data_IF_727264676206
#
_entry.id   IF_727264676206
#
_cell.length_a   1.000
_cell.length_b   1.000
_cell.length_c   1.000
_cell.angle_alpha   90.00
_cell.angle_beta   90.00
_cell.angle_gamma   90.00
#
_symmetry.space_group_name_H-M   'P 1'
#
loop_
_entity.id
_entity.type
_entity.pdbx_description
1 polymer ?
#
# COMPACT_ATOMS: atom_id res chain seq x y z
N UNK A 1 3.85 10.83 -3.32
CA UNK A 1 5.18 11.89 -2.95
C UNK A 1 6.00 11.00 -1.51
N UNK A 2 6.68 10.33 -1.18
CA UNK A 2 7.73 10.45 -0.26
C UNK A 2 8.45 11.46 0.20
N UNK A 3 7.51 11.95 1.48
CA UNK A 3 8.25 12.99 2.02
C UNK A 3 9.34 13.25 3.09
N UNK A 4 10.03 11.78 2.69
CA UNK A 4 11.17 11.33 3.80
C UNK A 4 12.60 11.95 3.08
N UNK A 5 12.08 12.10 1.62
CA UNK A 5 13.48 12.77 0.59
C UNK A 5 13.82 13.37 -0.71
N UNK A 6 11.77 14.28 -0.76
CA UNK A 6 12.08 15.05 -1.39
C UNK A 6 12.57 14.61 -3.16
N UNK A 7 12.81 13.72 -2.73
CA UNK A 7 13.42 12.85 -4.98
C UNK A 7 11.73 12.50 -5.20
N UNK A 8 11.70 12.89 -6.44
CA UNK A 8 10.63 12.31 -7.39
C UNK A 8 10.82 10.90 -6.88
N UNK A 9 10.42 9.82 -6.99
CA UNK A 9 10.01 8.70 -7.09
C UNK A 9 10.11 8.55 -8.39
N UNK A 10 11.04 7.46 -9.13
CA UNK A 10 10.67 7.37 -10.48
C UNK A 10 9.27 6.94 -10.71
N UNK A 11 8.74 7.29 -11.81
CA UNK A 11 7.37 6.73 -12.15
C UNK A 11 7.51 5.50 -12.47
N UNK A 12 8.72 4.66 -13.42
CA UNK A 12 8.38 3.34 -13.60
C UNK A 12 8.83 2.63 -11.83
N UNK A 13 7.91 1.39 -12.25
CA UNK A 13 8.01 0.77 -11.49
C UNK A 13 7.81 -1.13 -12.06
N UNK A 14 8.54 -2.11 -11.36
CA UNK A 14 8.85 -3.24 -11.49
C UNK A 14 8.15 -4.12 -10.59
N UNK A 15 7.06 -4.41 -10.31
CA UNK A 15 6.39 -5.17 -9.15
C UNK A 15 7.55 -6.16 -8.59
N UNK A 16 7.51 -7.10 -7.44
CA UNK A 16 8.36 -8.11 -7.91
C UNK A 16 7.43 -8.93 -6.93
N UNK A 17 7.04 -9.11 -5.72
CA UNK A 17 5.39 -9.57 -5.22
C UNK A 17 4.68 -8.63 -4.25
N UNK A 18 3.55 -9.50 -4.32
CA UNK A 18 2.42 -8.87 -3.57
C UNK A 18 2.33 -9.38 -2.51
N UNK A 19 2.15 -8.75 -1.39
CA UNK A 19 1.10 -9.08 0.41
C UNK A 19 1.03 -8.86 0.72
N UNK A 20 -0.46 -9.00 1.36
CA UNK A 20 -1.82 -7.89 2.29
C UNK A 20 -1.24 -7.89 3.41
N UNK A 21 -1.49 -7.06 4.21
CA UNK A 21 -1.81 -6.54 5.60
C UNK A 21 -2.84 -5.71 5.84
N UNK A 22 -2.89 -6.17 7.26
CA UNK A 22 -4.10 -5.78 7.99
C UNK A 22 -3.89 -5.03 9.24
N UNK A 23 -4.51 -3.65 9.39
CA UNK A 23 -4.16 -2.97 10.17
C UNK A 23 -5.53 -2.25 10.93
N UNK A 24 -4.94 -2.04 12.25
CA UNK A 24 -6.13 -1.36 12.83
C UNK A 24 -5.46 -0.24 13.65
N UNK A 25 -5.95 1.19 13.13
CA UNK A 25 -5.56 2.25 13.81
C UNK A 25 -6.88 2.68 14.87
N UNK A 26 -6.11 3.24 15.56
CA UNK A 26 -7.49 4.09 16.86
C UNK A 26 -7.96 5.26 16.20
N UNK A 27 -9.26 5.80 16.36
CA UNK A 27 -9.77 6.37 15.73
C UNK A 27 -9.04 8.04 16.28
N UNK A 28 -9.03 9.25 15.44
CA UNK A 28 -8.24 10.42 15.56
C UNK A 28 -9.42 10.91 16.75
N UNK A 29 -10.52 10.66 17.02
CA UNK A 29 -11.48 11.48 17.55
C UNK A 29 -11.72 10.58 18.59
N UNK A 30 -11.83 11.30 19.60
CA UNK A 30 -12.88 10.00 20.84
C UNK A 30 -14.56 9.91 20.83
N UNK A 31 -14.58 11.11 20.04
CA UNK A 31 -16.37 10.67 19.69
C UNK A 31 -16.64 9.47 18.39
N UNK A 32 -15.68 9.23 18.08
CA UNK A 32 -15.59 7.78 16.60
C UNK A 32 -15.94 6.68 17.14
N UNK A 33 -17.18 5.83 16.66
CA UNK A 33 -17.50 4.57 17.47
C UNK A 33 -16.08 3.89 17.22
N UNK A 34 -14.41 3.60 16.51
CA UNK A 34 -13.61 2.80 17.34
C UNK A 34 -13.00 3.49 17.61
N UNK A 35 -13.19 4.86 18.52
CA UNK A 35 -11.97 5.06 19.26
C UNK A 35 -11.59 4.22 20.32
N UNK A 36 -10.22 3.80 20.48
CA UNK A 36 -9.75 2.89 21.99
C UNK A 36 -9.32 3.80 22.95
N UNK A 37 -9.86 3.45 24.22
CA UNK A 37 -9.15 4.63 25.43
C UNK A 37 -8.36 4.31 25.64
N UNK A 38 -7.27 2.91 25.52
CA UNK A 38 -6.72 2.27 25.93
C UNK A 38 -5.23 2.57 25.00
N UNK A 39 -5.41 3.51 24.15
CA UNK A 39 -4.29 3.77 22.85
C UNK A 39 -4.68 5.34 22.66
N UNK A 40 -3.49 5.94 22.52
CA UNK A 40 -3.58 7.22 21.60
C UNK A 40 -4.34 7.57 20.70
N UNK A 41 -4.84 8.74 20.57
CA UNK A 41 -5.87 9.03 19.30
C UNK A 41 -4.30 8.52 17.45
N UNK A 42 -5.54 8.11 16.74
CA UNK A 42 -4.40 7.72 16.01
C UNK A 42 -3.11 6.67 15.90
N UNK A 43 -3.15 5.92 16.98
CA UNK A 43 -1.78 4.84 17.30
C UNK A 43 -2.26 3.49 16.45
N UNK A 44 -1.25 2.94 16.01
CA UNK A 44 -1.49 1.45 15.25
C UNK A 44 -2.28 0.82 16.74
N UNK A 45 -3.08 0.18 16.79
CA UNK A 45 -3.50 -0.95 17.76
C UNK A 45 -3.00 -1.71 17.47
N UNK A 46 -3.36 -2.86 16.20
CA UNK A 46 -2.54 -3.87 15.68
C UNK A 46 -2.48 -3.86 14.48
N UNK A 47 -1.30 -4.66 14.02
CA UNK A 47 -1.30 -5.13 12.29
C UNK A 47 -0.89 -6.61 12.41
N UNK A 48 -1.44 -6.96 11.59
CA UNK A 48 -1.55 -8.82 10.99
C UNK A 48 -1.28 -8.84 9.71
N UNK A 49 -0.57 -9.69 9.33
CA UNK A 49 -0.61 -10.26 8.14
C UNK A 49 -0.91 -12.06 7.89
N UNK A 50 -1.10 -12.89 8.50
CA UNK A 50 -2.89 -13.64 8.25
C UNK A 50 -3.93 -13.48 8.82
N UNK A 51 -4.89 -13.62 7.21
CA UNK A 51 -6.16 -13.57 6.72
C UNK A 51 -7.15 -14.51 7.82
N UNK A 52 -5.98 -15.72 8.62
CA UNK A 52 -7.22 -16.46 9.39
C UNK A 52 -7.06 -15.93 11.04
N UNK A 53 -6.37 -14.64 11.19
CA UNK A 53 -6.41 -13.89 12.29
C UNK A 53 -7.94 -13.59 13.27
N UNK A 54 -8.43 -14.43 13.74
CA UNK A 54 -9.81 -13.74 14.33
C UNK A 54 -10.33 -12.24 14.61
N UNK A 55 -8.94 -11.51 14.20
CA UNK A 55 -9.40 -9.90 14.24
C UNK A 55 -9.26 -9.49 13.02
N UNK A 56 -8.59 -9.96 12.08
CA UNK A 56 -8.80 -9.99 10.52
C UNK A 56 -10.03 -10.59 10.45
N UNK A 57 -10.48 -11.69 10.77
CA UNK A 57 -11.81 -11.57 10.10
C UNK A 57 -13.03 -11.40 10.61
N UNK A 58 -13.10 -10.26 11.60
CA UNK A 58 -14.41 -9.47 12.44
C UNK A 58 -13.87 -8.34 12.10
N UNK A 59 -12.83 -7.86 12.24
CA UNK A 59 -12.85 -6.12 12.11
C UNK A 59 -12.61 -5.56 10.79
N UNK A 60 -12.21 -6.36 9.53
CA UNK A 60 -12.10 -6.15 8.10
C UNK A 60 -13.50 -5.80 7.57
N UNK A 61 -15.15 -6.56 8.32
CA UNK A 61 -15.70 -6.63 7.06
C UNK A 61 -16.65 -5.47 7.90
N UNK A 62 -17.61 -5.36 7.13
CA UNK A 62 -18.87 -4.37 7.27
C UNK A 62 -19.77 -5.33 8.55
N UNK A 63 -20.07 -4.21 9.69
CA UNK A 63 -20.97 -5.14 10.24
C UNK A 63 -22.48 -5.59 9.37
N UNK A 64 -22.94 -6.03 10.27
CA UNK A 64 -24.44 -6.34 9.30
C UNK A 64 -25.61 -5.39 9.33
N UNK A 65 -25.21 -4.14 10.64
CA UNK A 65 -26.28 -2.71 10.07
C UNK A 65 -25.79 -1.86 9.14
N UNK A 66 -24.40 -2.61 8.38
CA UNK A 66 -23.65 -1.39 7.64
C UNK A 66 -22.41 -0.49 8.22
N UNK A 67 -21.94 -1.12 9.66
CA UNK A 67 -20.80 -0.43 10.38
C UNK A 67 -20.09 -0.50 9.22
N UNK A 68 -18.90 0.47 8.99
CA UNK A 68 -18.02 0.43 8.81
C UNK A 68 -16.83 -0.26 9.46
N UNK A 69 -15.92 -1.15 8.86
CA UNK A 69 -14.83 -1.70 9.18
C UNK A 69 -13.71 -1.07 10.21
N UNK A 70 -13.46 -1.65 10.87
CA UNK A 70 -12.50 -0.95 11.60
C UNK A 70 -11.22 -1.06 11.62
N UNK A 71 -10.62 -2.67 11.05
CA UNK A 71 -9.58 -2.54 10.47
C UNK A 71 -9.13 -2.09 9.01
N UNK A 72 -8.49 -1.97 7.86
CA UNK A 72 -8.37 -1.68 6.41
C UNK A 72 -6.95 -3.11 6.24
N UNK A 73 -7.56 -3.22 4.71
CA UNK A 73 -6.53 -4.15 4.45
C UNK A 73 -6.14 -3.39 3.12
N UNK A 74 -4.58 -3.75 3.49
CA UNK A 74 -3.39 -3.03 2.34
C UNK A 74 -2.92 -4.03 1.55
N UNK A 75 -2.82 -3.69 0.11
CA UNK A 75 -2.34 -4.40 -0.59
C UNK A 75 -0.60 -3.84 -0.59
N UNK A 76 0.25 -4.70 -0.30
CA UNK A 76 1.73 -3.60 -0.18
C UNK A 76 2.46 -4.79 -1.52
N UNK A 77 3.30 -4.09 -2.59
CA UNK A 77 3.89 -4.49 -3.42
C UNK A 77 5.35 -4.07 -3.49
N UNK A 78 6.10 -4.79 -2.89
CA UNK A 78 7.84 -5.26 -3.09
C UNK A 78 8.20 -5.02 -4.64
N UNK A 79 8.65 -3.44 -4.65
CA UNK A 79 9.13 -3.29 -6.10
C UNK A 79 10.29 -2.98 -6.19
N UNK A 80 11.04 -2.81 -7.67
CA UNK A 80 11.91 -2.55 -8.31
C UNK A 80 11.83 -0.80 -8.66
N UNK A 81 12.46 0.08 -8.10
CA UNK A 81 12.52 1.12 -8.72
C UNK A 81 13.62 1.19 -9.48
N UNK A 82 13.93 1.65 -10.76
CA UNK A 82 15.21 2.11 -11.89
C UNK A 82 15.59 2.93 -11.17
N UNK A 83 16.87 3.04 -10.39
CA UNK A 83 17.74 3.71 -10.41
C UNK A 83 17.95 4.08 -8.59
N UNK A 84 17.27 3.27 -8.55
CA UNK A 84 17.02 3.12 -6.61
C UNK A 84 17.91 1.70 -5.99
N UNK A 85 18.70 1.69 -4.93
CA UNK A 85 19.78 0.66 -5.21
C UNK A 85 18.67 -0.18 -4.28
N UNK A 86 17.99 0.48 -3.42
CA UNK A 86 16.94 -0.62 -2.79
C UNK A 86 15.47 -0.81 -2.78
N UNK A 87 15.03 -1.84 -3.05
CA UNK A 87 13.57 -2.26 -3.00
C UNK A 87 12.55 -1.16 -2.13
N UNK A 88 11.12 -0.86 -2.73
CA UNK A 88 10.75 0.17 -2.11
C UNK A 88 9.21 -0.81 -1.79
N UNK A 89 8.47 -0.95 -0.88
CA UNK A 89 7.10 -1.50 -0.81
C UNK A 89 6.26 -0.07 -0.99
N UNK A 90 5.35 -0.53 -1.93
CA UNK A 90 4.33 0.82 -2.61
C UNK A 90 2.98 0.00 -1.92
N UNK A 91 2.53 0.89 -1.04
CA UNK A 91 1.15 -0.15 -0.19
C UNK A 91 0.12 0.68 -0.97
N UNK A 92 -0.78 -0.05 -0.84
CA UNK A 92 -2.36 0.66 -1.46
C UNK A 92 -3.50 0.36 -0.59
N UNK A 93 -4.01 1.39 0.21
CA UNK A 93 -4.87 1.24 0.83
C UNK A 93 -6.17 2.61 0.66
N UNK A 94 -7.24 2.13 1.16
CA UNK A 94 -8.52 3.08 1.35
C UNK A 94 -9.07 3.33 -0.09
N UNK A 95 -8.72 4.46 -0.34
CA UNK A 95 -8.81 5.33 -1.72
C UNK A 95 -7.95 4.68 -2.88
N UNK A 96 -7.14 4.46 -2.81
CA UNK A 96 -5.58 4.04 -3.36
C UNK A 96 -5.75 2.32 -3.43
N UNK A 97 -6.78 1.42 -2.76
CA UNK A 97 -6.98 0.08 -3.16
C UNK A 97 -7.54 -0.65 -4.09
N UNK A 98 -8.36 0.41 -4.71
CA UNK A 98 -9.00 0.45 -6.29
C UNK A 98 -7.60 -0.05 -7.46
N UNK A 99 -6.63 0.58 -7.00
CA UNK A 99 -5.58 1.00 -8.23
C UNK A 99 -4.28 -0.35 -7.70
N UNK A 100 -4.65 -0.32 -6.32
CA UNK A 100 -3.55 -1.87 -6.25
C UNK A 100 -4.25 -2.57 -6.85
N UNK A 101 -5.25 -3.05 -6.60
CA UNK A 101 -6.39 -4.44 -7.42
C UNK A 101 -5.64 -4.19 -8.22
N UNK A 102 -6.11 -3.27 -9.59
CA UNK A 102 -5.75 -3.14 -10.56
C UNK A 102 -4.27 -3.80 -11.00
N UNK A 103 -3.51 -2.66 -10.15
CA UNK A 103 -1.78 -3.77 -10.72
C UNK A 103 -1.70 -5.03 -10.89
N UNK A 104 -2.33 -5.33 -9.27
CA UNK A 104 -2.38 -7.06 -9.02
C UNK A 104 -3.34 -7.66 -10.13
N UNK A 105 -4.26 -7.24 -10.61
CA UNK A 105 -4.84 -8.03 -12.01
C UNK A 105 -3.97 -7.87 -12.81
N UNK A 106 -3.14 -6.80 -13.41
CA UNK A 106 -2.44 -6.86 -14.67
C UNK A 106 -0.81 -7.29 -14.79
N UNK A 107 -0.24 -7.55 -13.29
CA UNK A 107 0.73 -8.10 -13.35
C UNK A 107 0.16 -9.99 -13.03
N UNK A 108 -0.62 -10.38 -12.71
CA UNK A 108 -0.79 -11.38 -12.90
C UNK A 108 -1.31 -11.91 -13.56
N UNK A 109 -2.24 -11.21 -14.65
CA UNK A 109 -2.95 -12.00 -16.38
C UNK A 109 -2.22 -11.69 -17.12
N UNK A 110 -0.96 -11.02 -16.96
CA UNK A 110 -0.36 -10.99 -18.38
C UNK A 110 1.15 -11.85 -18.41
N UNK A 111 0.58 -13.38 -17.69
CA UNK A 111 1.72 -14.41 -17.88
C UNK A 111 3.28 -13.53 -17.49
N UNK A 112 3.92 -14.93 -17.39
CA UNK A 112 5.24 -14.99 -16.37
C UNK A 112 5.25 -14.50 -14.50
N UNK A 113 6.46 -14.18 -14.77
CA UNK A 113 6.42 -13.86 -13.02
C UNK A 113 6.25 -12.08 -13.34
N UNK A 114 5.37 -11.59 -11.56
CA UNK A 114 5.18 -9.95 -11.25
C UNK A 114 6.47 -8.95 -12.41
N UNK A 115 7.52 -9.38 -12.08
CA UNK A 115 8.91 -8.73 -12.62
C UNK A 115 8.85 -8.55 -13.84
N UNK A 116 8.18 -9.33 -14.30
CA UNK A 116 8.28 -9.42 -16.52
C UNK A 116 8.06 -8.30 -16.66
N UNK A 117 7.20 -7.32 -15.99
CA UNK A 117 6.71 -6.30 -16.70
C UNK A 117 7.30 -4.99 -15.57
N UNK A 118 7.44 -3.55 -16.59
CA UNK A 118 6.50 -2.62 -15.75
C UNK A 118 6.03 -1.63 -15.66
N UNK A 119 5.64 -1.34 -15.17
CA UNK A 119 4.38 -0.57 -14.77
C UNK A 119 4.84 1.12 -14.71
N UNK A 120 3.80 2.30 -15.31
CA UNK A 120 4.32 3.40 -14.81
C UNK A 120 3.27 3.88 -13.57
N UNK A 121 3.51 4.36 -12.13
CA UNK A 121 2.63 5.00 -11.29
C UNK A 121 2.86 6.47 -11.70
N UNK A 122 1.40 6.81 -11.77
CA UNK A 122 0.85 7.92 -12.07
C UNK A 122 -0.06 8.56 -10.87
N UNK A 123 -0.22 9.99 -10.80
CA UNK A 123 -1.13 10.49 -9.82
C UNK A 123 -2.06 11.68 -10.82
N UNK A 124 -3.54 11.38 -10.99
CA UNK A 124 -4.38 12.24 -11.46
C UNK A 124 -5.06 13.29 -10.74
N UNK A 125 -5.32 14.31 -10.95
CA UNK A 125 -6.14 15.34 -10.20
C UNK A 125 -7.54 14.86 -10.79
N UNK A 126 -8.06 14.21 -9.97
CA UNK A 126 -10.07 14.42 -9.81
C UNK A 126 -10.84 15.24 -9.27
N UNK A 127 -11.82 15.99 -9.88
CA UNK A 127 -12.46 16.84 -9.02
C UNK A 127 -14.21 16.25 -8.98
N UNK A 128 -14.72 16.26 -8.42
CA UNK A 128 -15.47 15.92 -8.01
C UNK A 128 -16.79 16.56 -7.29
N UNK A 129 -18.14 17.07 -7.13
CA UNK A 129 -18.93 17.47 -6.52
C UNK A 129 -18.65 18.51 -5.21
N UNK A 130 -18.16 17.44 -4.61
CA UNK A 130 -17.18 17.61 -3.34
C UNK A 130 -16.09 17.97 -2.58
N UNK A 131 -15.20 18.17 -4.07
CA UNK A 131 -13.78 18.55 -4.09
C UNK A 131 -12.63 17.92 -4.90
N UNK A 132 -11.59 18.09 -4.97
CA UNK A 132 -10.59 17.90 -5.50
C UNK A 132 -9.68 16.85 -4.43
N UNK A 133 -9.39 15.84 -5.22
CA UNK A 133 -8.39 14.63 -4.90
C UNK A 133 -7.10 14.23 -5.73
N UNK A 134 -6.48 13.78 -5.44
CA UNK A 134 -5.45 12.73 -6.47
C UNK A 134 -5.56 11.46 -6.23
N UNK A 135 -6.37 10.57 -7.54
CA UNK A 135 -5.87 9.76 -7.26
C UNK A 135 -4.85 9.19 -8.45
N UNK A 136 -4.73 7.88 -7.50
CA UNK A 136 -3.17 6.93 -8.23
C UNK A 136 -3.88 6.40 -9.75
N UNK A 137 -2.96 6.53 -10.82
CA UNK A 137 -2.82 5.78 -11.97
C UNK A 137 -1.87 5.03 -11.88
N UNK A 138 -1.87 3.40 -13.03
CA UNK A 138 -1.54 3.16 -13.13
C UNK A 138 -1.46 2.95 -14.92
N UNK A 139 -0.30 2.71 -15.45
CA UNK A 139 -0.17 2.30 -17.12
C UNK A 139 0.91 1.42 -17.37
N UNK A 140 0.82 0.02 -18.30
CA UNK A 140 1.69 -0.42 -18.22
C UNK A 140 2.45 -0.21 -19.32
N UNK A 141 4.19 -0.31 -18.96
CA UNK A 141 5.23 0.13 -19.85
C UNK A 141 5.56 -0.96 -20.59
N UNK A 142 5.13 -2.21 -20.69
CA UNK A 142 5.79 -3.25 -21.10
C UNK A 142 6.77 -4.46 -20.39
N UNK A 143 7.34 -4.80 -21.41
CA UNK A 143 8.52 -5.76 -20.67
C UNK A 143 9.59 -4.75 -19.91
N UNK A 144 9.81 -5.44 -18.95
CA UNK A 144 10.87 -5.18 -17.85
C UNK A 144 12.42 -5.68 -18.81
N UNK A 145 13.15 -4.69 -18.89
CA UNK A 145 14.73 -5.31 -19.03
C UNK A 145 15.39 -6.39 -18.06
N UNK A 146 16.07 -6.80 -19.05
CA UNK A 146 17.04 -7.97 -18.71
C UNK A 146 18.07 -7.95 -17.16
N UNK A 147 18.60 -7.08 -16.93
CA UNK A 147 19.29 -6.40 -15.97
C UNK A 147 18.02 -6.52 -14.52
N UNK A 148 16.96 -5.39 -14.89
CA UNK A 148 15.74 -5.21 -14.53
C UNK A 148 14.82 -6.65 -13.51
N UNK A 149 15.06 -7.85 -13.98
CA UNK A 149 14.17 -9.05 -14.18
C UNK A 149 15.65 -9.67 -13.14
N UNK A 150 16.38 -9.95 -13.69
CA UNK A 150 17.76 -10.36 -12.69
C UNK A 150 18.21 -9.93 -11.38
N UNK A 151 17.61 -8.69 -11.09
CA UNK A 151 17.99 -7.88 -10.13
C UNK A 151 16.19 -8.33 -9.11
N UNK A 152 15.33 -8.28 -10.04
CA UNK A 152 14.01 -8.42 -9.15
C UNK A 152 13.75 -9.98 -8.77
N UNK A 153 14.20 -10.56 -9.40
CA UNK A 153 14.75 -12.23 -8.99
C UNK A 153 15.48 -12.98 -7.96
N UNK A 154 16.94 -12.00 -8.26
CA UNK A 154 17.76 -11.73 -6.40
C UNK A 154 17.04 -11.56 -5.55
N UNK A 155 16.01 -10.34 -5.09
CA UNK A 155 15.77 -9.83 -4.47
C UNK A 155 13.98 -10.85 -4.11
N UNK A 156 13.72 -11.40 -5.16
CA UNK A 156 12.43 -12.50 -5.03
C UNK A 156 13.08 -13.50 -4.04
N UNK A 157 14.29 -14.12 -4.43
CA UNK A 157 14.77 -15.03 -3.89
C UNK A 157 15.00 -14.52 -2.47
N UNK A 158 15.47 -13.31 -1.90
CA UNK A 158 16.28 -13.34 -0.93
C UNK A 158 14.48 -12.64 0.18
N UNK A 159 13.45 -12.46 -0.33
CA UNK A 159 12.58 -11.63 0.27
C UNK A 159 10.95 -12.25 0.38
N UNK A 160 11.29 -13.13 -0.59
CA UNK A 160 9.79 -13.83 -1.11
C UNK A 160 9.54 -14.77 0.65
N UNK A 161 10.48 -15.28 0.96
CA UNK A 161 10.18 -16.35 1.72
C UNK A 161 9.55 -15.66 3.49
N UNK A 162 10.22 -14.55 3.64
CA UNK A 162 10.50 -13.59 4.58
C UNK A 162 9.21 -12.42 4.40
N UNK A 163 8.66 -12.12 3.53
CA UNK A 163 7.38 -11.39 3.06
C UNK A 163 6.56 -10.66 4.24
N UNK A 164 6.17 -11.71 5.04
CA UNK A 164 5.28 -11.30 6.14
C UNK A 164 6.10 -10.43 7.65
N UNK A 165 7.44 -10.24 7.40
CA UNK A 165 8.34 -9.94 8.50
C UNK A 165 8.93 -8.28 7.78
N UNK A 166 8.40 -8.26 6.29
CA UNK A 166 8.70 -6.88 5.93
C UNK A 166 7.98 -5.70 6.69
N UNK A 167 9.15 -4.79 7.44
CA UNK A 167 8.25 -3.70 7.94
C UNK A 167 7.71 -2.53 6.80
N UNK A 168 6.54 -2.15 6.60
CA UNK A 168 6.14 -1.11 5.75
C UNK A 168 6.30 0.03 6.92
N UNK A 169 7.49 0.92 6.37
CA UNK A 169 7.66 2.22 7.20
C UNK A 169 6.47 3.01 6.49
N UNK A 170 5.32 3.69 7.61
CA UNK A 170 4.44 4.24 7.07
C UNK A 170 5.36 5.82 7.48
N UNK A 171 5.29 7.02 6.39
CA UNK A 171 5.14 7.99 6.64
C UNK A 171 4.23 8.78 7.45
N UNK A 172 5.17 9.39 8.60
CA UNK A 172 3.95 10.09 9.78
C UNK A 172 3.67 11.47 8.64
N UNK A 173 2.70 12.30 8.33
CA UNK A 173 2.59 13.26 7.76
C UNK A 173 3.05 13.88 8.53
N UNK A 174 4.33 15.17 8.42
CA UNK A 174 4.50 16.39 9.17
C UNK A 174 3.39 17.61 9.06
N UNK A 175 2.30 17.56 9.49
CA UNK A 175 1.72 18.96 9.89
C UNK A 175 -0.10 18.23 10.23
N UNK A 176 -0.35 18.69 11.87
CA UNK A 176 -1.08 19.15 12.19
C UNK A 176 -1.03 19.82 12.81
N UNK A 177 0.49 20.48 13.41
CA UNK A 177 0.28 22.18 13.90
C UNK A 177 0.25 23.32 13.39
N UNK A 178 -0.93 23.76 13.33
CA UNK A 178 -1.03 25.07 12.74
C UNK A 178 -2.19 25.42 13.63
N UNK A 179 -2.15 26.35 14.79
CA UNK A 179 -2.62 27.44 15.45
C UNK A 179 -4.02 27.06 15.70
N UNK A 180 -4.22 27.33 16.80
CA UNK A 180 -4.70 28.38 17.68
C UNK A 180 -4.70 27.86 19.04
#
# INVERSE_FOLDING_TARGET
MNSLLVEHLPSRVVPIFCFKSYLRFNARNTSDAGYDAAYEPGALIWRSTDPNDPRVQDETKFGDNGEKPLAMTCLNFFSLFPGVAMPIIVSFSKTSYRTGKQLLSLARFCGGDMWSRAYQLGSTLQKNEQGTYYTLTIASLGASSESERRQAEAWWTMFSQNASELKVHEETEPGADLNV
#
